data_IF_106488587738
#
_entry.id   IF_106488587738
#
_cell.length_a   1.000
_cell.length_b   1.000
_cell.length_c   1.000
_cell.angle_alpha   90.00
_cell.angle_beta   90.00
_cell.angle_gamma   90.00
#
_symmetry.space_group_name_H-M   'P 1'
#
loop_
_entity.id
_entity.type
_entity.pdbx_description
1 polymer ?
#
# COMPACT_ATOMS: atom_id res chain seq x y z
N UNK A 1 -4.66 -15.42 9.65
CA UNK A 1 -4.75 -16.44 8.81
C UNK A 1 -4.26 -15.65 7.48
N UNK A 2 -3.75 -16.85 6.66
CA UNK A 2 -3.47 -16.30 5.00
C UNK A 2 -4.93 -16.65 4.24
N UNK A 3 -5.36 -15.84 3.50
CA UNK A 3 -6.45 -15.74 2.61
C UNK A 3 -5.87 -15.61 1.07
N UNK A 4 -6.66 -16.52 0.34
CA UNK A 4 -6.50 -16.71 -1.27
C UNK A 4 -7.53 -16.43 -2.29
N UNK A 5 -6.86 -15.88 -2.85
CA UNK A 5 -7.96 -15.20 -4.13
C UNK A 5 -7.69 -15.24 -5.34
N UNK A 6 -8.71 -15.73 -6.51
CA UNK A 6 -7.99 -15.85 -7.71
C UNK A 6 -9.04 -14.69 -9.11
N UNK A 7 -7.33 -13.97 -9.65
CA UNK A 7 -7.97 -13.52 -10.34
C UNK A 7 -7.39 -13.81 -11.69
N UNK A 8 -8.43 -14.24 -12.81
CA UNK A 8 -8.18 -14.82 -13.82
C UNK A 8 -7.31 -15.99 -13.26
N UNK A 9 -5.93 -16.19 -13.92
CA UNK A 9 -4.54 -17.09 -13.65
C UNK A 9 -4.03 -16.99 -12.56
N UNK A 10 -4.04 -15.79 -12.18
CA UNK A 10 -3.21 -15.54 -10.29
C UNK A 10 -4.21 -15.88 -9.27
N UNK A 11 -3.23 -16.72 -8.32
CA UNK A 11 -3.77 -16.68 -6.89
C UNK A 11 -3.24 -15.98 -6.43
N UNK A 12 -3.54 -14.91 -5.78
CA UNK A 12 -2.69 -13.96 -4.77
C UNK A 12 -3.38 -13.90 -3.39
N UNK A 13 -2.01 -14.43 -2.55
CA UNK A 13 -2.60 -14.62 -1.06
C UNK A 13 -2.45 -12.88 -0.22
N UNK A 14 -3.17 -13.06 -0.09
CA UNK A 14 -2.82 -11.62 1.41
C UNK A 14 -2.42 -12.06 2.48
N UNK A 15 -1.32 -11.21 2.88
CA UNK A 15 -0.56 -11.56 4.27
C UNK A 15 -1.14 -10.65 5.42
N UNK A 16 -1.47 -10.22 6.58
CA UNK A 16 -1.48 -9.19 7.41
C UNK A 16 0.30 -8.75 8.46
N UNK A 17 0.59 -7.64 7.79
CA UNK A 17 1.75 -7.29 9.08
C UNK A 17 1.17 -6.72 10.13
N UNK A 18 -0.22 -6.52 10.45
CA UNK A 18 -0.50 -6.32 11.62
C UNK A 18 -1.75 -5.40 11.62
N UNK A 19 -1.94 -4.25 12.44
CA UNK A 19 -3.09 -3.40 12.81
C UNK A 19 -2.22 -2.60 13.34
N UNK A 20 -2.25 -1.42 12.64
CA UNK A 20 -2.06 0.15 12.63
C UNK A 20 -3.30 0.70 13.91
N UNK A 21 -2.72 1.43 14.90
CA UNK A 21 -3.26 1.71 15.76
C UNK A 21 -3.65 3.70 15.12
N UNK A 22 -4.82 4.57 14.87
CA UNK A 22 -4.97 5.34 14.12
C UNK A 22 -5.76 6.31 14.70
N UNK A 23 -5.86 7.43 14.53
CA UNK A 23 -6.91 8.43 14.71
C UNK A 23 -8.26 9.13 13.71
N UNK A 24 -9.21 9.03 14.31
CA UNK A 24 -10.68 9.79 13.57
C UNK A 24 -10.17 11.19 13.21
N UNK A 25 -9.52 11.74 14.26
CA UNK A 25 -8.98 13.30 13.69
C UNK A 25 -7.95 12.86 12.52
N UNK A 26 -7.25 12.25 12.01
CA UNK A 26 -6.90 12.53 10.90
C UNK A 26 -7.49 12.75 9.44
N UNK A 27 -8.68 12.55 9.79
CA UNK A 27 -9.70 12.66 8.67
C UNK A 27 -10.20 14.39 8.17
N UNK A 28 -9.73 14.50 6.87
CA UNK A 28 -10.05 15.94 6.31
C UNK A 28 -10.82 16.00 5.47
N UNK A 29 -11.55 17.55 5.90
CA UNK A 29 -13.31 17.83 4.59
C UNK A 29 -14.43 16.90 5.14
N UNK A 30 -14.36 16.12 6.47
CA UNK A 30 -15.84 15.66 6.88
C UNK A 30 -15.76 16.11 8.56
N UNK A 31 -16.89 16.20 8.60
CA UNK A 31 -16.81 16.50 10.43
C UNK A 31 -17.00 15.28 11.19
N UNK A 32 -16.12 15.35 12.43
CA UNK A 32 -16.01 13.71 12.89
C UNK A 32 -17.05 13.09 13.39
N UNK A 33 -18.38 13.34 13.88
CA UNK A 33 -19.89 12.97 13.95
C UNK A 33 -20.48 12.07 12.85
N UNK A 34 -19.93 12.65 11.59
CA UNK A 34 -20.29 11.76 10.57
C UNK A 34 -19.42 10.94 10.36
N UNK A 35 -18.32 11.10 10.38
CA UNK A 35 -17.12 10.34 10.19
C UNK A 35 -16.96 9.13 11.33
N UNK A 36 -16.98 9.42 12.55
CA UNK A 36 -17.40 8.10 13.71
C UNK A 36 -18.96 7.30 12.93
N UNK A 37 -19.95 7.64 12.82
CA UNK A 37 -21.49 7.14 11.99
C UNK A 37 -20.81 6.18 10.86
N UNK A 38 -19.78 6.37 10.01
CA UNK A 38 -19.57 5.66 9.36
C UNK A 38 -18.45 4.47 9.13
N UNK A 39 -17.67 4.90 10.13
CA UNK A 39 -16.85 3.86 10.92
C UNK A 39 -17.36 2.49 12.08
N UNK A 40 -18.95 3.25 12.16
CA UNK A 40 -19.64 2.67 13.44
C UNK A 40 -19.05 2.89 14.99
N UNK A 41 -18.46 4.10 14.83
CA UNK A 41 -18.32 4.71 16.31
C UNK A 41 -16.70 4.39 16.49
N UNK A 42 -16.36 5.06 17.69
CA UNK A 42 -14.60 4.96 18.02
C UNK A 42 -14.94 4.65 19.58
N UNK A 43 -13.94 4.47 20.37
CA UNK A 43 -13.28 4.88 21.49
C UNK A 43 -12.23 5.99 21.69
N UNK A 44 -12.92 7.05 21.84
CA UNK A 44 -12.27 8.18 22.06
C UNK A 44 -11.35 8.65 20.82
N UNK A 45 -12.08 8.43 19.65
CA UNK A 45 -11.07 8.27 18.09
C UNK A 45 -10.55 7.67 17.61
N UNK A 46 -10.13 6.67 18.46
CA UNK A 46 -9.22 5.70 18.41
C UNK A 46 -10.06 4.99 17.14
N UNK A 47 -8.67 4.26 15.68
CA UNK A 47 -9.08 3.50 14.64
C UNK A 47 -8.21 2.96 14.42
N UNK A 48 -8.26 1.13 14.16
CA UNK A 48 -7.60 0.33 13.85
C UNK A 48 -7.47 -0.38 12.65
N UNK A 49 -6.77 0.03 11.83
CA UNK A 49 -6.61 -0.03 10.39
C UNK A 49 -5.65 -1.33 9.87
N UNK A 50 -6.05 -2.39 9.19
CA UNK A 50 -5.21 -3.51 9.00
C UNK A 50 -3.54 -2.84 7.85
N UNK A 51 -2.77 -3.55 8.14
CA UNK A 51 -1.71 -3.39 7.67
C UNK A 51 -1.22 -4.55 6.35
N UNK A 52 -1.97 -4.83 5.12
CA UNK A 52 -2.03 -6.00 4.54
C UNK A 52 -0.83 -5.99 3.09
N UNK A 53 -0.14 -7.27 3.04
CA UNK A 53 0.57 -7.32 2.17
C UNK A 53 0.10 -8.23 1.03
N UNK A 54 0.30 -8.46 -0.17
CA UNK A 54 -0.09 -9.29 -0.91
C UNK A 54 1.09 -9.98 -2.00
N UNK A 55 0.87 -11.60 -1.99
CA UNK A 55 1.85 -11.98 -2.91
C UNK A 55 0.84 -12.86 -4.23
N UNK A 56 1.80 -12.56 -5.08
CA UNK A 56 1.18 -14.05 -6.28
C UNK A 56 2.86 -14.54 -6.81
N UNK A 57 2.33 -15.68 -7.71
CA UNK A 57 3.77 -16.14 -8.19
C UNK A 57 2.86 -15.62 -10.09
N UNK A 58 4.40 -15.72 -10.74
CA UNK A 58 4.10 -15.00 -12.05
C UNK A 58 5.55 -15.84 -12.92
N UNK A 59 5.33 -16.59 -13.55
CA UNK A 59 6.52 -17.16 -14.64
C UNK A 59 7.42 -18.10 -13.75
N UNK A 60 7.10 -18.40 -12.50
CA UNK A 60 8.23 -19.37 -11.52
C UNK A 60 8.60 -18.21 -10.91
N UNK A 61 8.05 -17.11 -10.63
CA UNK A 61 9.13 -15.66 -9.86
C UNK A 61 7.71 -15.40 -8.93
N UNK A 62 7.92 -15.36 -7.29
CA UNK A 62 7.01 -14.62 -6.11
C UNK A 62 7.69 -13.30 -6.28
N UNK A 63 6.49 -12.49 -6.59
CA UNK A 63 6.10 -11.23 -6.52
C UNK A 63 5.46 -10.28 -5.16
N UNK A 64 6.12 -10.25 -3.99
CA UNK A 64 5.10 -9.05 -3.22
C UNK A 64 5.49 -7.70 -3.64
N UNK A 65 3.52 -7.42 -2.83
CA UNK A 65 3.42 -5.96 -3.02
C UNK A 65 3.51 -5.20 -1.82
N UNK A 66 4.51 -4.25 -1.45
CA UNK A 66 5.09 -3.74 -0.37
C UNK A 66 5.73 -4.59 0.63
N UNK A 67 6.23 -4.48 2.22
CA UNK A 67 7.08 -5.33 2.78
C UNK A 67 6.71 -5.24 3.93
N UNK A 68 5.53 -4.16 4.30
CA UNK A 68 5.15 -4.10 5.95
C UNK A 68 6.13 -2.96 6.94
N UNK A 69 5.93 -3.15 8.55
CA UNK A 69 6.26 -1.74 9.13
C UNK A 69 7.60 -2.13 9.48
N UNK A 70 7.95 -3.74 9.51
CA UNK A 70 9.03 -3.85 10.34
C UNK A 70 8.97 -3.39 12.29
N UNK A 71 9.78 -3.22 12.90
CA UNK A 71 9.53 -3.18 13.89
C UNK A 71 9.78 -1.93 14.60
N UNK A 72 9.81 -0.63 13.13
CA UNK A 72 9.98 0.59 14.01
C UNK A 72 8.68 1.20 14.02
N UNK A 73 7.60 0.90 13.78
CA UNK A 73 6.39 1.89 14.54
C UNK A 73 5.44 1.55 16.06
N UNK A 74 4.89 0.64 15.76
CA UNK A 74 3.56 0.10 16.64
C UNK A 74 4.14 -1.37 16.97
N UNK A 75 4.37 -2.30 18.21
CA UNK A 75 4.30 -3.24 18.91
C UNK A 75 2.82 -3.78 18.18
N UNK A 76 2.10 -3.60 17.83
CA UNK A 76 0.69 -4.31 17.26
C UNK A 76 1.33 -4.77 15.09
N UNK A 77 2.56 -4.43 14.62
CA UNK A 77 2.99 -4.00 13.54
C UNK A 77 4.01 -5.18 13.07
N UNK A 78 4.71 -5.37 12.00
CA UNK A 78 6.39 -6.02 11.69
C UNK A 78 6.31 -7.78 11.70
N UNK A 79 4.56 -8.49 11.61
CA UNK A 79 4.56 -9.28 11.44
C UNK A 79 4.50 -10.00 10.15
N UNK A 80 4.63 -9.19 9.33
CA UNK A 80 4.58 -9.86 7.60
C UNK A 80 5.93 -11.35 7.66
N UNK A 81 7.16 -11.21 7.88
CA UNK A 81 8.31 -12.66 7.83
C UNK A 81 7.74 -13.44 8.78
N UNK A 82 7.13 -12.82 9.92
CA UNK A 82 6.71 -14.39 11.02
C UNK A 82 5.55 -15.15 9.92
N UNK A 83 4.55 -14.16 9.15
CA UNK A 83 2.86 -14.98 9.40
C UNK A 83 3.73 -15.78 7.21
N UNK A 84 4.66 -14.74 6.53
CA UNK A 84 4.99 -15.69 5.74
C UNK A 84 6.01 -16.81 6.06
N UNK A 85 6.73 -17.08 7.24
CA UNK A 85 7.43 -18.06 7.47
C UNK A 85 5.99 -19.69 7.67
N UNK A 86 5.11 -18.81 9.03
CA UNK A 86 4.48 -19.74 9.31
C UNK A 86 3.03 -20.39 7.87
N UNK A 87 3.04 -19.59 6.68
CA UNK A 87 2.52 -20.10 5.57
C UNK A 87 3.66 -21.44 4.55
N UNK A 88 4.97 -21.20 5.17
CA UNK A 88 5.65 -22.21 3.94
C UNK A 88 6.44 -21.34 3.57
N UNK A 89 6.81 -19.67 3.66
CA UNK A 89 7.04 -19.16 2.46
C UNK A 89 8.47 -18.09 3.45
N UNK A 90 9.81 -18.82 3.01
CA UNK A 90 10.63 -18.26 3.05
C UNK A 90 10.89 -16.51 2.73
N UNK A 91 11.15 -15.77 3.44
CA UNK A 91 11.17 -14.32 3.02
C UNK A 91 12.31 -14.71 1.51
N UNK A 92 13.30 -14.93 1.95
CA UNK A 92 14.67 -15.35 1.00
C UNK A 92 13.89 -15.92 -0.32
N UNK A 93 12.86 -16.53 -0.36
CA UNK A 93 12.22 -17.02 -2.03
C UNK A 93 11.57 -15.80 -3.08
N UNK A 94 11.51 -14.80 -2.02
CA UNK A 94 10.78 -13.56 -2.58
C UNK A 94 12.04 -13.17 -3.71
N UNK A 95 11.23 -13.06 -4.89
CA UNK A 95 12.50 -12.64 -5.70
C UNK A 95 12.05 -11.06 -6.42
N UNK A 96 10.74 -10.62 -6.04
CA UNK A 96 10.21 -8.91 -6.04
C UNK A 96 9.56 -8.26 -5.25
N UNK A 97 10.46 -7.36 -5.03
CA UNK A 97 8.86 -6.47 -4.19
C UNK A 97 8.26 -5.12 -5.11
N UNK A 98 7.24 -4.93 -5.28
CA UNK A 98 6.24 -3.92 -5.95
C UNK A 98 6.42 -3.18 -4.77
N UNK A 99 7.12 -1.69 -4.93
CA UNK A 99 6.04 -0.89 -3.44
C UNK A 99 5.42 -0.10 -4.09
N UNK A 100 4.78 0.43 -3.37
CA UNK A 100 3.34 1.11 -3.77
C UNK A 100 3.68 2.71 -3.41
N UNK A 101 4.47 2.96 -2.26
CA UNK A 101 5.23 4.43 -1.98
C UNK A 101 6.42 3.79 -0.73
N UNK A 102 6.89 4.85 -0.36
CA UNK A 102 8.32 4.49 0.51
C UNK A 102 8.11 5.12 1.63
N UNK A 103 6.77 4.41 2.57
CA UNK A 103 6.00 4.94 3.76
C UNK A 103 6.70 4.53 4.75
N UNK A 104 6.51 4.09 5.99
CA UNK A 104 6.89 3.25 7.09
C UNK A 104 6.29 2.02 6.84
N UNK A 105 5.04 1.99 7.32
CA UNK A 105 4.13 0.88 6.79
C UNK A 105 4.26 -0.13 5.42
N UNK A 106 5.09 0.41 4.78
CA UNK A 106 4.92 -0.40 3.53
C UNK A 106 6.71 -0.95 2.78
N UNK A 107 7.16 0.44 3.59
CA UNK A 107 9.01 0.16 3.20
C UNK A 107 10.13 0.11 4.64
N UNK A 108 9.20 -0.19 6.02
CA UNK A 108 10.08 -0.67 7.13
C UNK A 108 10.33 -1.67 6.92
N UNK A 109 9.20 -2.65 6.64
CA UNK A 109 9.99 -3.78 6.68
C UNK A 109 10.80 -4.84 5.74
N UNK A 110 11.71 -3.81 4.60
CA UNK A 110 12.73 -4.29 4.10
C UNK A 110 13.88 -4.89 4.81
N UNK A 111 13.92 -4.78 6.22
CA UNK A 111 15.03 -4.55 6.90
C UNK A 111 15.54 -5.26 8.60
N UNK A 112 15.73 -6.20 8.91
CA UNK A 112 15.45 -6.16 10.33
C UNK A 112 16.03 -5.24 11.56
N UNK A 113 16.17 -4.98 12.19
CA UNK A 113 16.86 -4.01 13.36
C UNK A 113 18.20 -3.94 13.06
N UNK A 114 18.90 -4.74 12.83
CA UNK A 114 20.20 -4.50 12.17
C UNK A 114 20.69 -4.14 10.59
N UNK A 115 19.38 -3.73 10.28
CA UNK A 115 19.82 -2.96 8.96
C UNK A 115 20.05 -3.93 7.96
N UNK A 116 19.97 -5.63 8.20
CA UNK A 116 20.24 -6.13 6.96
C UNK A 116 18.81 -6.59 5.87
N UNK A 117 18.95 -6.92 5.02
CA UNK A 117 18.10 -7.04 4.08
C UNK A 117 17.13 -8.62 4.77
N UNK A 118 15.94 -8.36 4.86
CA UNK A 118 15.06 -9.33 5.25
C UNK A 118 14.26 -10.11 4.09
N UNK A 119 14.30 -9.69 2.97
CA UNK A 119 14.70 -10.87 1.58
C UNK A 119 15.58 -10.42 0.61
N UNK A 120 16.47 -10.94 0.86
CA UNK A 120 17.78 -11.23 0.56
C UNK A 120 18.02 -11.26 -0.92
N UNK A 121 17.30 -11.59 -1.67
CA UNK A 121 17.14 -11.98 -3.09
C UNK A 121 16.31 -11.07 -4.07
N UNK A 122 15.79 -10.59 -3.05
CA UNK A 122 14.46 -9.65 -4.22
C UNK A 122 14.80 -8.53 -4.75
N UNK A 123 14.57 -8.30 -6.09
CA UNK A 123 14.58 -6.66 -6.70
C UNK A 123 13.34 -6.14 -6.13
N UNK A 124 13.85 -4.69 -6.17
CA UNK A 124 12.80 -3.15 -5.49
C UNK A 124 12.37 -3.24 -7.02
N UNK A 125 11.06 -2.94 -7.27
CA UNK A 125 10.29 -2.34 -8.69
C UNK A 125 9.72 -0.76 -7.51
N UNK A 126 9.93 -0.05 -8.06
CA UNK A 126 9.35 1.16 -7.52
C UNK A 126 9.17 2.25 -8.68
N UNK A 127 7.94 3.57 -8.54
CA UNK A 127 8.70 4.67 -9.47
C UNK A 127 9.14 5.01 -8.90
N UNK A 128 10.09 5.75 -10.15
CA UNK A 128 11.13 6.62 -10.06
C UNK A 128 10.96 7.99 -9.61
N UNK A 129 9.71 8.66 -9.66
CA UNK A 129 9.68 9.75 -8.65
C UNK A 129 9.16 9.37 -7.25
N UNK A 130 8.57 8.08 -6.80
CA UNK A 130 8.81 7.73 -5.64
C UNK A 130 10.31 7.76 -4.96
N UNK A 131 11.51 7.22 -5.65
CA UNK A 131 12.71 6.87 -5.16
C UNK A 131 13.59 7.84 -5.23
N UNK A 132 12.94 9.17 -6.11
CA UNK A 132 13.59 10.07 -6.13
C UNK A 132 13.33 10.91 -5.18
N UNK A 133 12.45 10.74 -4.85
CA UNK A 133 11.82 11.74 -3.79
C UNK A 133 12.46 11.77 -2.07
N UNK A 134 12.04 10.07 -1.97
CA UNK A 134 12.67 9.77 -1.09
C UNK A 134 13.65 9.79 -0.57
N UNK A 135 14.33 9.28 -1.92
CA UNK A 135 16.37 9.03 -1.63
C UNK A 135 16.54 10.78 -1.54
N UNK A 136 15.86 11.82 -2.04
CA UNK A 136 16.57 13.14 -2.16
C UNK A 136 17.72 13.66 -0.96
N UNK A 137 18.39 14.06 -0.95
CA UNK A 137 19.09 14.51 0.13
C UNK A 137 18.02 15.91 0.49
N UNK A 138 18.27 15.70 1.83
CA UNK A 138 17.20 17.42 2.85
C UNK A 138 18.11 18.55 3.59
N UNK A 139 17.44 19.37 2.90
CA UNK A 139 18.04 20.79 3.43
C UNK A 139 17.14 21.23 4.51
N UNK A 140 17.95 22.25 5.02
CA UNK A 140 17.17 23.27 6.56
C UNK A 140 15.49 23.81 6.26
N UNK A 141 15.03 23.53 4.99
CA UNK A 141 14.35 23.73 4.42
C UNK A 141 13.30 22.86 4.41
N UNK A 142 13.52 21.21 4.62
CA UNK A 142 12.81 20.43 4.52
C UNK A 142 12.16 19.67 5.44
N UNK A 143 11.08 19.96 5.69
CA UNK A 143 10.47 19.68 7.19
C UNK A 143 10.72 18.53 7.81
N UNK A 144 10.42 18.24 9.01
CA UNK A 144 11.08 17.44 9.83
C UNK A 144 10.79 16.03 9.83
N UNK A 145 9.61 15.73 9.76
CA UNK A 145 8.51 14.79 8.93
C UNK A 145 9.46 14.18 8.14
N UNK A 146 9.60 14.47 6.72
CA UNK A 146 10.04 14.48 5.56
C UNK A 146 11.35 13.81 5.53
N UNK A 147 12.52 14.86 5.80
CA UNK A 147 13.50 14.61 6.91
C UNK A 147 14.17 13.35 7.51
N UNK A 148 13.32 12.98 8.72
CA UNK A 148 13.47 11.41 9.54
C UNK A 148 12.85 10.51 8.53
N UNK A 149 11.91 10.51 7.77
CA UNK A 149 11.25 9.42 6.82
C UNK A 149 12.48 9.16 6.06
N UNK A 150 13.02 10.17 5.01
CA UNK A 150 14.01 9.96 3.92
C UNK A 150 15.22 9.73 4.82
N UNK A 151 15.34 10.10 5.88
CA UNK A 151 16.89 8.93 6.77
C UNK A 151 16.22 7.69 7.09
N UNK A 152 15.62 7.33 7.42
CA UNK A 152 14.98 6.22 7.64
C UNK A 152 15.18 5.22 6.30
N UNK A 153 14.49 5.44 5.41
CA UNK A 153 14.44 5.23 4.04
C UNK A 153 15.50 4.67 3.01
N UNK A 154 16.85 5.93 3.76
CA UNK A 154 18.12 5.32 3.16
C UNK A 154 18.50 3.70 3.77
N UNK A 155 18.20 3.90 4.99
CA UNK A 155 18.68 2.82 6.03
C UNK A 155 18.26 1.40 5.23
N UNK A 156 16.47 1.85 5.07
CA UNK A 156 16.23 0.58 4.20
C UNK A 156 16.15 -0.14 2.83
N UNK A 157 16.69 0.92 2.15
CA UNK A 157 16.86 0.90 0.55
C UNK A 157 18.70 0.57 0.36
N UNK A 158 19.47 0.62 1.41
CA UNK A 158 20.62 0.11 1.38
C UNK A 158 21.20 -0.91 0.93
N UNK A 159 20.53 -1.92 1.19
CA UNK A 159 20.99 -3.43 1.07
C UNK A 159 20.49 -3.89 -0.40
N UNK A 160 19.67 -2.94 -1.06
CA UNK A 160 18.61 -3.05 -1.87
C UNK A 160 18.89 -2.31 -3.36
N UNK A 161 20.25 -1.58 -3.04
CA UNK A 161 20.42 -0.11 -4.44
C UNK A 161 20.67 -0.76 -5.42
N UNK A 162 21.27 -2.00 -5.37
CA UNK A 162 22.20 -2.44 -6.75
C UNK A 162 20.87 -3.31 -7.73
N UNK A 163 19.91 -3.36 -6.49
CA UNK A 163 18.49 -4.38 -6.84
C UNK A 163 17.20 -3.25 -7.18
N UNK A 164 17.57 -2.22 -7.18
CA UNK A 164 16.61 -1.46 -7.22
C UNK A 164 16.18 -0.81 -8.75
N UNK A 165 14.97 -1.32 -9.48
CA UNK A 165 14.52 -0.61 -11.01
C UNK A 165 13.26 0.26 -10.73
N UNK A 166 13.94 1.57 -10.97
CA UNK A 166 12.69 2.69 -10.92
C UNK A 166 12.45 2.51 -12.09
N UNK A 167 10.59 2.21 -11.88
CA UNK A 167 10.50 2.08 -12.99
C UNK A 167 9.34 3.47 -13.33
N UNK A 168 8.49 3.44 -14.39
CA UNK A 168 7.76 4.79 -14.92
C UNK A 168 6.45 4.49 -15.15
N UNK A 169 5.28 5.48 -15.68
CA UNK A 169 4.21 4.64 -16.58
C UNK A 169 4.83 4.23 -17.89
N UNK A 170 3.81 3.29 -18.31
CA UNK A 170 4.04 2.09 -19.66
C UNK A 170 5.29 1.24 -19.32
N UNK A 171 5.89 1.48 -18.36
CA UNK A 171 6.99 0.20 -17.84
C UNK A 171 6.30 -0.95 -17.48
N UNK A 172 6.74 -2.47 -17.96
CA UNK A 172 6.32 -3.31 -17.24
C UNK A 172 7.22 -4.65 -16.67
N UNK A 173 7.23 -5.24 -15.77
CA UNK A 173 7.80 -5.96 -15.32
C UNK A 173 6.73 -7.45 -14.83
N UNK A 174 6.71 -8.63 -15.11
CA UNK A 174 6.15 -9.82 -14.96
C UNK A 174 4.99 -9.41 -14.66
N UNK A 175 4.05 -8.62 -15.68
CA UNK A 175 3.05 -8.87 -15.54
C UNK A 175 2.22 -6.89 -14.73
N UNK A 176 3.24 -6.49 -13.44
CA UNK A 176 3.06 -5.51 -13.01
C UNK A 176 3.25 -4.26 -13.70
N UNK A 177 2.62 -3.61 -13.94
CA UNK A 177 2.59 -2.24 -14.51
C UNK A 177 2.42 -1.01 -13.32
N UNK A 178 3.32 -0.18 -13.70
CA UNK A 178 2.60 1.07 -12.43
C UNK A 178 2.23 1.75 -12.77
N UNK A 179 0.94 2.80 -12.41
CA UNK A 179 0.10 3.82 -12.74
C UNK A 179 0.43 5.18 -11.37
N UNK A 180 0.91 6.34 -12.10
CA UNK A 180 1.08 7.32 -10.98
C UNK A 180 -0.05 7.33 -10.23
N UNK A 181 -0.59 7.60 -8.98
CA UNK A 181 -1.36 8.18 -8.27
C UNK A 181 -1.09 9.46 -6.92
N UNK A 182 -0.23 10.03 -7.45
CA UNK A 182 0.00 11.37 -6.84
C UNK A 182 -0.71 11.95 -5.59
N UNK A 183 0.15 12.48 -4.68
CA UNK A 183 -0.52 13.18 -3.57
C UNK A 183 -0.35 12.50 -1.78
N UNK A 184 -0.65 11.48 -1.86
CA UNK A 184 -0.37 10.63 -0.79
C UNK A 184 1.31 11.01 -0.25
N UNK A 185 1.64 10.53 -1.55
CA UNK A 185 3.38 10.92 -1.73
C UNK A 185 3.35 11.27 -3.10
N UNK A 186 4.84 11.78 -3.40
CA UNK A 186 4.60 12.40 -4.99
C UNK A 186 4.74 11.63 -6.36
N UNK A 187 5.33 10.37 -5.59
CA UNK A 187 5.39 9.09 -6.53
C UNK A 187 4.59 8.02 -6.20
N UNK A 188 3.99 7.91 -5.41
CA UNK A 188 2.68 7.13 -5.18
C UNK A 188 2.14 6.62 -5.72
N UNK A 189 2.29 5.41 -6.31
CA UNK A 189 1.90 4.12 -7.31
C UNK A 189 0.57 3.56 -6.78
N UNK A 190 -0.45 3.28 -8.26
CA UNK A 190 -1.13 2.47 -7.80
C UNK A 190 -0.85 1.27 -8.96
N UNK A 191 -0.87 0.23 -8.58
CA UNK A 191 0.07 -1.17 -9.64
C UNK A 191 -0.76 -1.75 -10.17
N UNK A 192 -1.30 -1.75 -11.06
CA UNK A 192 -2.03 -3.19 -12.18
C UNK A 192 -1.30 -4.15 -12.47
N UNK A 193 -1.52 -5.85 -12.20
CA UNK A 193 -0.81 -7.02 -12.18
C UNK A 193 -2.33 -7.43 -12.66
N UNK A 194 -1.50 -7.70 -14.01
CA UNK A 194 -2.16 -8.83 -15.04
C UNK A 194 -2.73 -8.18 -16.36
N UNK A 195 -3.88 -8.51 -17.00
CA UNK A 195 -4.09 -7.75 -18.32
C UNK A 195 -5.35 -7.91 -18.00
N UNK A 196 -6.51 -6.82 -18.92
CA UNK A 196 -7.98 -6.79 -19.25
C UNK A 196 -8.80 -7.14 -17.85
N UNK A 197 -9.56 -7.77 -18.04
CA UNK A 197 -10.61 -8.07 -17.49
C UNK A 197 -10.00 -8.89 -16.18
N UNK A 198 -8.65 -9.57 -16.42
CA UNK A 198 -7.81 -10.93 -15.30
C UNK A 198 -6.77 -10.06 -14.74
N UNK A 199 -7.04 -8.44 -14.30
CA UNK A 199 -5.78 -8.07 -13.83
C UNK A 199 -6.73 -7.54 -12.74
N UNK A 200 -5.60 -6.87 -11.33
CA UNK A 200 -6.12 -6.45 -10.10
C UNK A 200 -5.47 -5.46 -9.76
N UNK A 201 -5.44 -4.64 -9.24
CA UNK A 201 -5.07 -3.13 -8.68
C UNK A 201 -4.36 -3.42 -7.32
N UNK A 202 -3.65 -3.21 -6.83
CA UNK A 202 -2.60 -3.04 -5.37
C UNK A 202 -2.80 -1.20 -5.66
N UNK A 203 -3.96 -0.69 -4.53
CA UNK A 203 -3.44 0.99 -4.60
C UNK A 203 -2.69 1.25 -3.77
N UNK A 204 -2.25 0.66 -2.64
CA UNK A 204 -1.91 1.11 -1.45
C UNK A 204 -2.43 1.97 -0.83
N UNK A 205 -1.85 3.42 -0.41
CA UNK A 205 -2.58 4.56 0.53
C UNK A 205 -3.16 5.47 -0.91
N UNK A 206 -4.21 5.15 -1.11
CA UNK A 206 -4.98 5.44 -2.23
C UNK A 206 -6.44 6.03 -1.27
N UNK A 207 -6.66 4.37 -0.64
CA UNK A 207 -7.47 4.51 0.78
C UNK A 207 -7.30 4.31 1.89
N UNK A 208 -7.12 4.80 2.83
CA UNK A 208 -6.59 4.47 4.36
C UNK A 208 -8.10 4.27 5.17
N UNK A 209 -8.67 4.92 5.37
CA UNK A 209 -10.34 4.54 5.99
C UNK A 209 -11.38 4.04 5.15
N UNK A 210 -11.28 2.80 4.91
CA UNK A 210 -11.80 2.42 3.74
C UNK A 210 -13.73 2.55 3.95
N UNK A 211 -14.19 2.80 5.00
CA UNK A 211 -15.85 2.90 5.25
C UNK A 211 -15.75 3.92 4.68
N UNK A 212 -15.08 5.12 4.98
CA UNK A 212 -15.30 6.57 4.95
C UNK A 212 -14.81 6.63 3.15
N UNK A 213 -13.58 6.89 2.58
CA UNK A 213 -12.79 7.18 1.95
C UNK A 213 -13.67 6.16 0.11
N UNK A 214 -13.90 4.98 0.49
CA UNK A 214 -14.65 4.67 -0.87
C UNK A 214 -16.22 5.10 -1.21
N UNK A 215 -16.89 5.47 0.13
CA UNK A 215 -18.15 6.45 0.12
C UNK A 215 -18.41 7.57 -0.03
N UNK A 216 -17.14 8.07 0.76
CA UNK A 216 -17.06 9.48 0.13
C UNK A 216 -15.25 9.84 -0.18
N UNK A 217 -15.09 9.70 -1.36
CA UNK A 217 -13.92 9.64 -2.34
C UNK A 217 -13.07 11.10 -1.86
N UNK A 218 -14.22 12.46 -1.21
CA UNK A 218 -13.62 13.93 -1.50
C UNK A 218 -12.97 13.89 -0.13
N UNK A 219 -12.84 12.99 0.83
CA UNK A 219 -12.14 12.97 1.40
C UNK A 219 -10.71 12.80 2.09
N UNK A 220 -10.12 13.42 2.53
CA UNK A 220 -8.82 13.58 2.23
C UNK A 220 -7.96 12.83 3.96
N UNK A 221 -6.73 12.60 4.11
CA UNK A 221 -6.55 12.54 5.76
C UNK A 221 -4.87 13.41 5.81
N UNK A 222 -4.76 13.88 6.83
CA UNK A 222 -3.63 14.19 7.33
C UNK A 222 -2.41 13.94 6.41
N UNK A 223 -2.12 12.37 6.18
CA UNK A 223 -1.27 11.70 5.60
C UNK A 223 -0.45 12.48 4.74
N UNK A 224 -1.62 12.47 3.82
CA UNK A 224 -1.54 13.03 2.36
C UNK A 224 -0.71 14.33 2.23
N UNK A 225 0.78 14.40 1.69
CA UNK A 225 1.21 15.15 1.30
C UNK A 225 1.45 16.55 0.62
N UNK A 226 0.18 16.47 -0.33
CA UNK A 226 -0.76 17.32 -0.65
C UNK A 226 -2.33 16.40 -1.27
N UNK A 227 -3.16 16.74 -0.21
CA UNK A 227 -4.23 16.58 -0.10
C UNK A 227 -4.89 16.30 -1.43
N UNK A 228 -5.04 17.36 -2.04
CA UNK A 228 -6.01 17.97 -3.12
C UNK A 228 -5.76 17.52 -4.64
N UNK A 229 -3.74 16.56 -4.81
CA UNK A 229 -3.70 15.76 -5.24
C UNK A 229 -3.65 14.58 -5.14
N UNK A 230 -3.81 13.96 -3.59
CA UNK A 230 -4.01 12.66 -3.58
C UNK A 230 -5.82 12.45 -3.53
N UNK A 231 -6.71 13.58 -3.90
CA UNK A 231 -8.09 13.18 -3.62
C UNK A 231 -8.07 13.15 -4.95
N UNK A 232 -7.49 13.95 -6.05
CA UNK A 232 -7.87 13.80 -7.69
C UNK A 232 -7.39 12.36 -8.01
N UNK A 233 -6.19 11.72 -7.62
CA UNK A 233 -5.66 10.72 -8.09
C UNK A 233 -6.24 9.88 -7.49
N UNK A 234 -7.61 9.51 -6.12
CA UNK A 234 -8.47 9.00 -5.33
C UNK A 234 -9.55 8.80 -6.58
N UNK A 235 -10.13 9.98 -6.51
CA UNK A 235 -11.43 10.01 -7.54
C UNK A 235 -10.84 9.00 -9.05
N UNK A 236 -10.62 9.60 -9.86
CA UNK A 236 -9.81 8.80 -11.11
C UNK A 236 -9.20 7.47 -10.95
N UNK A 237 -8.77 7.22 -10.06
CA UNK A 237 -8.30 5.18 -9.66
C UNK A 237 -9.70 4.62 -9.32
N UNK A 238 -10.07 4.90 -8.81
CA UNK A 238 -11.49 4.77 -7.89
C UNK A 238 -12.97 4.48 -9.22
N UNK A 239 -12.79 5.12 -10.14
CA UNK A 239 -13.33 5.80 -11.04
C UNK A 239 -13.08 4.62 -12.52
N UNK A 240 -11.91 4.36 -12.66
CA UNK A 240 -11.04 3.53 -13.48
C UNK A 240 -11.39 1.92 -13.14
N UNK A 241 -11.31 1.39 -11.57
CA UNK A 241 -11.48 0.44 -11.35
C UNK A 241 -12.78 -0.02 -11.02
N UNK A 242 -13.66 0.82 -11.05
CA UNK A 242 -15.34 0.34 -10.87
C UNK A 242 -15.85 0.40 -12.28
N UNK A 243 -15.02 0.99 -13.30
CA UNK A 243 -15.65 1.34 -14.85
C UNK A 243 -14.89 -0.13 -15.08
N UNK A 244 -13.99 -0.35 -15.19
CA UNK A 244 -13.20 -1.54 -15.60
C UNK A 244 -13.86 -2.96 -14.58
N UNK A 245 -14.29 -2.88 -14.19
CA UNK A 245 -14.80 -4.21 -12.51
C UNK A 245 -13.53 -4.97 -12.36
N UNK A 246 -12.54 -4.30 -12.23
CA UNK A 246 -11.03 -4.48 -11.62
C UNK A 246 -11.30 -5.21 -10.20
N UNK A 247 -10.74 -5.94 -9.84
CA UNK A 247 -10.13 -6.96 -8.69
C UNK A 247 -9.59 -5.77 -8.02
N UNK A 248 -9.51 -5.28 -6.44
CA UNK A 248 -8.48 -4.34 -5.64
C UNK A 248 -7.98 -5.20 -4.70
N UNK A 249 -6.67 -4.81 -4.00
CA UNK A 249 -6.22 -5.29 -3.25
C UNK A 249 -5.20 -3.98 -2.60
N UNK A 250 -6.25 -3.82 -1.47
CA UNK A 250 -5.73 -2.58 -0.36
C UNK A 250 -5.18 -2.86 0.71
N UNK A 251 -4.39 -2.11 1.15
CA UNK A 251 -3.74 -1.92 2.25
C UNK A 251 -3.88 -2.10 3.36
N UNK A 252 -4.57 -1.06 3.50
CA UNK A 252 -6.08 -0.41 4.77
C UNK A 252 -7.10 -1.03 4.55
N UNK A 253 -7.46 -1.74 4.34
CA UNK A 253 -8.97 -2.32 3.64
C UNK A 253 -9.28 -3.46 4.51
N UNK A 254 -10.18 -3.37 5.57
CA UNK A 254 -10.53 -4.82 6.44
C UNK A 254 -10.28 -6.30 5.96
N UNK A 255 -10.65 -7.13 6.21
CA UNK A 255 -10.41 -8.45 6.15
C UNK A 255 -11.99 -8.98 4.50
N UNK A 256 -11.20 -9.38 3.53
CA UNK A 256 -10.17 -10.26 3.13
C UNK A 256 -9.13 -9.20 2.50
N UNK A 257 -9.15 -7.37 2.63
CA UNK A 257 -8.33 -6.47 2.05
C UNK A 257 -8.39 -6.61 0.41
N UNK A 258 -9.10 -7.64 0.01
CA UNK A 258 -9.60 -7.82 -1.61
C UNK A 258 -10.96 -7.69 -1.85
N UNK A 259 -11.54 -7.13 -3.42
CA UNK A 259 -12.83 -7.05 -3.37
C UNK A 259 -13.13 -6.44 -4.72
N UNK A 260 -14.13 -5.70 -4.74
CA UNK A 260 -14.32 -5.28 -5.93
C UNK A 260 -15.13 -3.81 -5.37
N UNK A 261 -14.81 -2.95 -6.66
CA UNK A 261 -15.54 -1.32 -6.23
C UNK A 261 -16.93 -1.37 -7.44
N UNK A 262 -18.19 -1.41 -6.51
CA UNK A 262 -19.41 -0.58 -7.32
C UNK A 262 -19.46 0.65 -7.20
N UNK A 263 -19.77 1.70 -8.28
CA UNK A 263 -20.49 2.84 -8.13
C UNK A 263 -22.10 2.70 -6.99
N UNK A 264 -21.78 3.55 -6.16
CA UNK A 264 -22.76 4.00 -5.05
C UNK A 264 -23.31 5.67 -5.15
N UNK A 265 -24.28 6.07 -5.25
CA UNK A 265 -24.62 7.70 -5.15
C UNK A 265 -23.15 8.87 -5.33
N UNK A 266 -22.81 9.68 -4.95
CA UNK A 266 -21.52 10.40 -5.40
C UNK A 266 -20.08 9.46 -5.23
N UNK A 267 -20.50 8.16 -4.58
CA UNK A 267 -19.10 7.41 -3.72
C UNK A 267 -18.97 6.20 -4.69
N UNK A 268 -18.63 5.14 -3.93
CA UNK A 268 -18.52 3.46 -4.38
C UNK A 268 -18.83 3.08 -3.49
N UNK A 269 -19.21 1.33 -3.50
CA UNK A 269 -19.65 0.42 -2.43
C UNK A 269 -18.12 -0.56 -2.75
N UNK A 270 -17.56 -1.16 -1.61
CA UNK A 270 -16.40 -1.86 -1.43
C UNK A 270 -17.63 -3.47 -1.43
N UNK A 271 -17.47 -4.68 -2.17
CA UNK A 271 -17.72 -5.93 -2.10
C UNK A 271 -16.90 -6.88 -1.75
N UNK A 272 -16.32 -7.10 -1.01
CA UNK A 272 -15.27 -8.28 -0.22
C UNK A 272 -15.23 -9.34 -1.43
N UNK A 273 -13.92 -9.95 -1.39
CA UNK A 273 -14.10 -11.22 -2.86
C UNK A 273 -14.63 -12.30 -1.73
N UNK A 274 -15.24 -12.96 -1.90
CA UNK A 274 -15.44 -14.51 -1.41
C UNK A 274 -14.61 -15.34 -1.34
#
# INVERSE_FOLDING_TARGET
MTQSFQVGDLEVKGFSDGILKTSIDFVVGMDRAQSEGLVGGTDNGALFIPVNNFLFEKDGKIIMIDAGAGNTMQPTLGKLPGNLRAAGIDPSAIDYIVITHIHPDHANGLVDDAGAAIYPNAEILVHAQEFDFWMAESDGATPVKVRNTRARNRINMKPYMERVRRMRDGDEVLGCTPMLAPGHSPGHTVWRIGTGRKAFVAWGDLVHFSAIQISHPQTAVTYDLDPDMARQSRLRMLDMVANEKLAVAGAHVNEPGFGYLSRKGSGYSFEPAA
#
